data_IF_860903940216
#
_entry.id   IF_860903940216
#
_cell.length_a   1.000
_cell.length_b   1.000
_cell.length_c   1.000
_cell.angle_alpha   90.00
_cell.angle_beta   90.00
_cell.angle_gamma   90.00
#
_symmetry.space_group_name_H-M   'P 1'
#
loop_
_entity.id
_entity.type
_entity.pdbx_description
1 polymer ?
#
# COMPACT_ATOMS: atom_id res chain seq x y z
N UNK A 1 -2.55 22.54 13.14
CA UNK A 1 -2.96 20.98 13.13
C UNK A 1 -2.44 20.68 11.67
N UNK A 2 -1.86 19.91 11.66
CA UNK A 2 -1.24 19.24 10.04
C UNK A 2 -1.91 18.28 9.79
N UNK A 3 -2.45 18.40 8.65
CA UNK A 3 -3.24 17.23 7.99
C UNK A 3 -2.02 16.23 7.45
N UNK A 4 -2.05 14.68 8.31
CA UNK A 4 -1.80 14.25 7.58
C UNK A 4 -2.57 13.36 6.44
N UNK A 5 -2.16 14.23 5.37
CA UNK A 5 -2.52 13.00 4.43
C UNK A 5 -1.79 11.83 4.36
N UNK A 6 -3.40 11.09 4.12
CA UNK A 6 -3.17 9.50 4.18
C UNK A 6 -2.32 9.22 3.42
N UNK A 7 -1.00 8.78 3.66
CA UNK A 7 -0.48 7.93 2.63
C UNK A 7 -0.98 6.73 2.04
N UNK A 8 -0.92 7.36 0.23
CA UNK A 8 -1.41 6.14 -0.31
C UNK A 8 -0.98 4.86 0.07
N UNK A 9 -1.48 3.83 0.18
CA UNK A 9 -1.31 2.67 0.71
C UNK A 9 -0.78 1.62 -0.64
N UNK A 10 0.42 2.50 -1.17
CA UNK A 10 0.56 1.73 -2.71
C UNK A 10 1.31 0.24 -2.87
N UNK A 11 1.57 0.04 -1.47
CA UNK A 11 2.41 -1.62 -1.47
C UNK A 11 1.33 -2.70 -1.37
N UNK A 12 -0.27 -2.55 -1.01
CA UNK A 12 -1.25 -2.99 -1.64
C UNK A 12 -1.50 -3.40 -2.70
N UNK A 13 -1.64 -1.89 -3.68
CA UNK A 13 -2.08 -1.84 -4.84
C UNK A 13 -0.48 -2.56 -5.73
N UNK A 14 0.43 -2.61 -5.40
CA UNK A 14 1.57 -3.41 -6.00
C UNK A 14 1.23 -4.73 -5.89
N UNK A 15 1.32 -5.72 -4.91
CA UNK A 15 1.04 -6.81 -4.29
C UNK A 15 -0.37 -7.31 -5.38
N UNK A 16 -1.52 -6.39 -5.43
CA UNK A 16 -2.69 -7.04 -6.46
C UNK A 16 -2.28 -6.72 -7.70
N UNK A 17 -1.75 -5.77 -8.21
CA UNK A 17 -1.33 -5.99 -9.47
C UNK A 17 -0.09 -6.64 -10.24
N UNK A 18 0.64 -7.21 -9.26
CA UNK A 18 1.20 -8.48 -9.65
C UNK A 18 0.63 -9.87 -9.33
N UNK A 19 -0.22 -9.67 -8.79
CA UNK A 19 -0.78 -11.01 -8.67
C UNK A 19 -1.61 -11.25 -10.03
N UNK A 20 -2.62 -10.00 -10.31
CA UNK A 20 -3.43 -9.59 -11.25
C UNK A 20 -2.20 -9.98 -12.61
N UNK A 21 -1.12 -9.30 -12.60
CA UNK A 21 -0.04 -9.73 -14.14
C UNK A 21 0.44 -11.09 -14.12
N UNK A 22 0.47 -12.05 -13.20
CA UNK A 22 0.69 -13.49 -12.90
C UNK A 22 -0.42 -14.51 -12.61
N UNK A 23 -1.98 -14.12 -12.93
CA UNK A 23 -3.16 -14.89 -12.45
C UNK A 23 -3.24 -15.96 -13.60
N UNK A 24 -2.33 -16.23 -14.61
CA UNK A 24 -2.61 -17.11 -15.46
C UNK A 24 -2.01 -18.49 -15.09
N UNK A 25 -0.54 -17.71 -14.12
CA UNK A 25 -0.05 -18.95 -13.62
C UNK A 25 0.15 -18.73 -11.62
N UNK A 26 -1.12 -18.82 -12.01
CA UNK A 26 -1.53 -18.74 -9.94
C UNK A 26 -1.51 -20.34 -9.33
N UNK A 27 -1.30 -21.36 -9.95
CA UNK A 27 -1.31 -22.31 -9.78
C UNK A 27 0.36 -22.95 -9.35
N UNK A 28 1.26 -22.24 -9.97
CA UNK A 28 2.44 -22.57 -10.44
C UNK A 28 3.59 -21.35 -9.63
N UNK A 29 3.03 -20.21 -9.16
CA UNK A 29 3.43 -19.64 -8.64
C UNK A 29 3.14 -18.96 -6.56
N UNK A 30 3.53 -18.80 -6.14
CA UNK A 30 3.24 -18.30 -4.35
C UNK A 30 4.05 -17.52 -4.71
N UNK A 31 2.61 -16.32 -3.82
CA UNK A 31 3.25 -15.14 -3.45
C UNK A 31 3.31 -15.01 -1.99
N UNK A 32 4.46 -14.38 -1.37
CA UNK A 32 4.89 -13.77 0.59
C UNK A 32 5.00 -12.85 0.69
N UNK A 33 3.98 -12.27 0.44
CA UNK A 33 3.89 -10.63 1.02
C UNK A 33 4.23 -10.17 1.94
N UNK A 34 4.99 -9.06 2.13
CA UNK A 34 6.15 -8.80 3.70
C UNK A 34 6.88 -9.97 4.31
N UNK A 35 7.50 -10.05 3.38
CA UNK A 35 8.46 -11.51 4.08
C UNK A 35 9.29 -11.07 4.96
N UNK A 36 9.43 -11.85 6.15
CA UNK A 36 9.45 -11.42 7.53
C UNK A 36 11.32 -12.34 7.19
N UNK A 37 12.12 -11.18 7.27
CA UNK A 37 14.16 -12.39 7.02
C UNK A 37 14.32 -12.82 8.31
N UNK A 38 13.57 -11.99 9.61
CA UNK A 38 14.38 -12.11 10.83
C UNK A 38 13.38 -12.47 11.30
N UNK A 39 13.81 -12.81 13.04
CA UNK A 39 12.55 -12.92 13.85
C UNK A 39 12.78 -11.66 14.84
N UNK A 40 12.88 -10.43 14.85
CA UNK A 40 13.09 -9.55 15.07
C UNK A 40 12.98 -8.24 13.77
N UNK A 41 12.71 -7.01 14.32
CA UNK A 41 12.00 -6.77 12.72
C UNK A 41 12.78 -6.00 11.44
N UNK A 42 13.77 -7.01 10.61
CA UNK A 42 13.93 -5.94 9.96
C UNK A 42 12.68 -5.90 9.15
N UNK A 43 11.84 -5.50 9.04
CA UNK A 43 10.37 -5.15 8.03
C UNK A 43 10.61 -4.71 6.74
N UNK A 44 10.95 -5.58 5.93
CA UNK A 44 11.22 -5.51 4.52
C UNK A 44 9.85 -5.43 4.04
N UNK A 45 9.17 -4.47 3.22
CA UNK A 45 8.17 -4.44 1.97
C UNK A 45 8.98 -5.17 1.00
N UNK A 46 8.76 -6.30 1.04
CA UNK A 46 9.39 -7.10 -0.21
C UNK A 46 8.31 -7.94 -0.87
N UNK A 47 8.23 -8.08 -1.73
CA UNK A 47 7.49 -9.38 -2.61
C UNK A 47 8.10 -10.78 -2.91
N UNK A 48 7.85 -11.44 -2.71
CA UNK A 48 8.90 -12.78 -3.05
C UNK A 48 7.73 -13.60 -4.17
N UNK A 49 8.44 -13.89 -4.72
CA UNK A 49 7.49 -14.56 -5.92
C UNK A 49 8.17 -15.93 -6.08
N UNK A 50 7.20 -17.21 -5.59
CA UNK A 50 8.16 -18.54 -5.74
C UNK A 50 7.65 -19.31 -6.66
N UNK A 51 7.88 -19.92 -7.73
CA UNK A 51 7.66 -20.56 -8.90
C UNK A 51 8.39 -21.91 -8.70
N UNK A 52 7.28 -22.84 -9.03
CA UNK A 52 7.17 -24.50 -9.20
C UNK A 52 8.58 -24.82 -10.62
N UNK A 53 9.35 -25.72 -9.73
CA UNK A 53 10.31 -26.16 -10.62
C UNK A 53 9.70 -26.74 -12.30
N UNK A 54 10.50 -26.23 -12.91
CA UNK A 54 9.96 -26.89 -14.56
C UNK A 54 8.43 -26.27 -15.26
N UNK A 55 8.73 -24.90 -14.33
CA UNK A 55 7.09 -24.12 -15.17
C UNK A 55 7.99 -23.15 -16.09
N UNK A 56 7.66 -23.06 -17.61
CA UNK A 56 8.10 -21.34 -18.27
C UNK A 56 6.63 -20.88 -18.06
N UNK A 57 7.11 -19.44 -17.47
CA UNK A 57 6.47 -18.28 -17.56
C UNK A 57 6.50 -17.46 -19.07
N UNK A 58 5.33 -17.16 -19.50
CA UNK A 58 5.34 -16.51 -20.89
C UNK A 58 4.70 -15.46 -20.72
N UNK A 59 5.80 -14.87 -20.00
CA UNK A 59 5.20 -13.27 -19.33
C UNK A 59 7.12 -12.92 -19.53
N UNK A 60 6.66 -11.36 -19.99
CA UNK A 60 7.87 -10.66 -20.47
C UNK A 60 8.47 -10.20 -18.96
N UNK A 61 8.01 -10.18 -18.12
CA UNK A 61 8.33 -9.34 -16.76
C UNK A 61 8.93 -11.31 -15.90
N UNK A 62 8.29 -11.91 -16.52
CA UNK A 62 8.09 -13.69 -15.60
C UNK A 62 9.83 -14.55 -16.47
N UNK A 63 9.77 -13.77 -17.71
CA UNK A 63 11.07 -14.94 -18.36
C UNK A 63 12.37 -14.98 -17.92
N UNK A 64 12.82 -13.86 -16.95
CA UNK A 64 14.07 -14.03 -16.26
C UNK A 64 13.44 -15.23 -14.71
N UNK A 65 12.56 -15.29 -14.33
CA UNK A 65 12.42 -15.77 -13.34
C UNK A 65 13.09 -17.38 -12.81
N UNK A 66 13.53 -17.28 -11.60
CA UNK A 66 13.82 -18.76 -11.35
C UNK A 66 13.11 -19.25 -10.10
N UNK A 67 13.31 -19.94 -9.28
CA UNK A 67 12.83 -20.79 -8.50
C UNK A 67 11.90 -19.33 -7.30
N UNK A 68 13.03 -18.79 -6.53
CA UNK A 68 12.60 -17.59 -5.70
C UNK A 68 12.74 -16.18 -6.96
N UNK A 69 12.09 -15.19 -6.69
CA UNK A 69 12.11 -14.00 -7.44
C UNK A 69 11.58 -12.66 -5.98
N UNK A 70 12.71 -12.05 -6.31
CA UNK A 70 12.93 -10.42 -5.04
C UNK A 70 12.26 -9.73 -5.66
N UNK A 71 11.26 -8.71 -5.72
CA UNK A 71 11.01 -7.81 -5.97
C UNK A 71 11.11 -6.50 -4.88
N UNK A 72 11.17 -5.33 -4.97
CA UNK A 72 11.40 -4.30 -4.56
C UNK A 72 10.58 -3.46 -5.23
N UNK A 73 9.47 -2.91 -4.86
CA UNK A 73 8.41 -1.64 -5.55
C UNK A 73 9.10 -0.64 -4.74
N UNK A 74 9.39 1.01 -5.55
CA UNK A 74 8.78 1.89 -5.17
C UNK A 74 8.10 3.00 -5.74
N UNK A 75 7.31 2.98 -4.78
CA UNK A 75 6.36 4.20 -5.09
C UNK A 75 6.76 5.65 -6.30
N UNK A 76 5.74 6.08 -6.91
CA UNK A 76 5.76 7.18 -7.35
C UNK A 76 6.33 8.45 -6.43
N UNK A 77 6.70 8.22 -5.35
CA UNK A 77 7.15 9.51 -4.29
C UNK A 77 8.78 8.92 -3.57
N UNK A 78 8.95 7.39 -3.91
CA UNK A 78 10.47 7.08 -3.59
C UNK A 78 11.44 7.55 -4.39
N UNK A 79 12.35 7.86 -4.29
CA UNK A 79 13.76 7.78 -5.16
C UNK A 79 14.10 6.11 -4.92
N UNK A 80 14.58 5.83 -6.29
CA UNK A 80 15.47 4.32 -6.47
C UNK A 80 16.93 4.59 -6.54
N UNK A 81 17.48 4.55 -6.20
CA UNK A 81 19.20 4.59 -6.13
C UNK A 81 19.92 2.89 -6.27
N UNK A 82 21.37 3.32 -7.03
CA UNK A 82 22.04 2.12 -7.15
C UNK A 82 22.21 1.49 -5.47
N UNK A 83 22.15 1.85 -4.40
CA UNK A 83 22.09 1.76 -3.12
C UNK A 83 21.11 0.85 -2.81
N UNK A 84 19.47 1.26 -3.39
CA UNK A 84 18.50 0.19 -3.13
C UNK A 84 18.61 -0.49 -3.99
N UNK A 85 19.17 -0.79 -4.74
CA UNK A 85 19.82 -2.12 -6.11
C UNK A 85 20.35 -2.92 -5.33
N UNK A 86 21.82 -2.66 -4.58
CA UNK A 86 22.53 -3.53 -4.15
C UNK A 86 22.05 -3.81 -2.41
N UNK A 87 21.03 -3.01 -1.68
CA UNK A 87 20.13 -3.29 -0.75
C UNK A 87 19.35 -4.49 -0.66
N UNK A 88 18.82 -4.41 -2.11
CA UNK A 88 17.60 -5.56 -2.52
C UNK A 88 18.25 -7.05 -2.62
N UNK A 89 19.43 -6.76 -3.35
CA UNK A 89 20.29 -7.95 -3.32
C UNK A 89 20.72 -8.71 -2.31
N UNK A 90 21.59 -7.80 -1.45
CA UNK A 90 21.64 -7.63 -0.13
C UNK A 90 20.99 -8.62 0.39
N UNK A 91 19.23 -8.55 0.47
CA UNK A 91 18.21 -8.85 0.83
C UNK A 91 17.92 -10.95 0.08
N UNK A 92 17.99 -10.41 -0.93
CA UNK A 92 18.09 -11.53 -1.60
C UNK A 92 18.80 -12.57 -1.05
N UNK A 93 20.20 -12.63 -1.06
CA UNK A 93 21.26 -13.05 -0.32
C UNK A 93 21.11 -13.65 1.33
N UNK A 94 20.38 -12.85 2.04
CA UNK A 94 19.32 -12.43 3.18
C UNK A 94 18.89 -13.92 3.82
N UNK A 95 18.05 -13.83 2.47
CA UNK A 95 16.65 -14.82 2.42
C UNK A 95 17.18 -16.42 1.77
N UNK A 96 18.17 -16.44 0.78
CA UNK A 96 18.78 -17.24 0.71
C UNK A 96 19.77 -18.14 2.11
N UNK A 97 20.38 -17.18 2.54
CA UNK A 97 20.88 -17.54 4.35
C UNK A 97 19.87 -18.22 5.10
N UNK A 98 18.75 -17.75 5.04
CA UNK A 98 17.32 -17.89 6.21
C UNK A 98 17.04 -19.43 6.32
N UNK A 99 17.39 -20.38 4.78
CA UNK A 99 17.14 -21.49 4.85
C UNK A 99 17.35 -22.34 6.11
N UNK A 100 16.54 -23.52 6.03
CA UNK A 100 16.47 -24.45 7.39
C UNK A 100 17.65 -25.15 7.20
N UNK A 101 17.69 -25.76 5.91
CA UNK A 101 18.96 -26.82 5.49
C UNK A 101 19.95 -26.09 5.04
N UNK A 102 21.21 -26.73 4.66
CA UNK A 102 22.29 -26.33 4.09
C UNK A 102 22.24 -26.30 2.41
N UNK A 103 21.85 -24.96 1.70
CA UNK A 103 22.08 -24.66 0.23
C UNK A 103 20.34 -25.31 -0.40
N UNK A 104 19.40 -25.02 0.79
CA UNK A 104 18.03 -25.22 0.44
C UNK A 104 17.31 -23.78 -0.77
N UNK A 105 18.17 -23.30 -0.54
CA UNK A 105 18.06 -21.80 -1.73
C UNK A 105 19.04 -22.04 -2.52
N UNK A 106 19.47 -22.37 -3.77
CA UNK A 106 20.46 -22.07 -4.67
C UNK A 106 20.81 -21.41 -5.04
N UNK A 107 21.77 -20.43 -5.33
CA UNK A 107 22.18 -19.14 -5.65
C UNK A 107 21.60 -18.84 -7.23
N UNK A 108 21.91 -19.98 -8.34
CA UNK A 108 21.15 -20.14 -8.93
C UNK A 108 19.79 -19.82 -9.69
N UNK A 109 18.96 -20.12 -8.09
CA UNK A 109 17.44 -19.95 -8.37
C UNK A 109 16.75 -18.71 -8.13
N UNK A 110 17.82 -17.74 -7.60
CA UNK A 110 17.60 -16.13 -7.04
C UNK A 110 17.69 -15.42 -8.64
N UNK A 111 16.69 -14.82 -8.26
CA UNK A 111 16.56 -13.20 -9.44
C UNK A 111 16.03 -12.30 -7.98
N UNK A 112 16.52 -10.77 -9.03
CA UNK A 112 15.91 -9.45 -8.24
C UNK A 112 15.17 -8.57 -9.14
N UNK A 113 14.31 -8.15 -8.85
CA UNK A 113 13.11 -7.17 -9.56
C UNK A 113 13.06 -6.00 -8.89
N UNK A 114 13.24 -5.13 -9.38
CA UNK A 114 12.97 -3.61 -9.08
C UNK A 114 12.19 -3.19 -9.97
N UNK A 115 10.73 -2.48 -9.25
CA UNK A 115 9.76 -1.88 -9.91
C UNK A 115 9.58 -0.26 -9.63
N UNK A 116 9.23 0.42 -11.00
CA UNK A 116 9.25 1.65 -10.69
C UNK A 116 8.28 2.32 -11.99
N UNK A 117 7.61 3.26 -11.87
CA UNK A 117 6.70 4.16 -12.99
C UNK A 117 7.51 4.96 -13.73
N UNK A 118 8.99 5.58 -13.12
CA UNK A 118 9.56 6.19 -13.89
C UNK A 118 11.08 5.83 -14.02
N UNK A 119 12.26 5.68 -15.10
CA UNK A 119 12.98 6.02 -14.78
C UNK A 119 14.05 6.70 -14.01
N UNK A 120 14.94 6.31 -12.78
CA UNK A 120 15.30 6.80 -12.05
C UNK A 120 16.79 7.89 -12.61
N UNK A 121 16.71 9.13 -12.18
CA UNK A 121 17.69 9.74 -12.59
C UNK A 121 19.05 9.19 -12.24
N UNK A 122 20.21 8.66 -12.80
CA UNK A 122 21.34 8.32 -12.51
C UNK A 122 21.46 6.79 -12.00
N UNK A 123 20.71 6.03 -12.21
CA UNK A 123 20.65 5.07 -11.73
C UNK A 123 21.39 4.35 -12.67
N UNK A 124 20.88 4.32 -14.08
CA UNK A 124 21.46 3.50 -15.42
C UNK A 124 22.86 3.85 -15.52
N UNK A 125 23.50 5.39 -15.03
CA UNK A 125 25.02 5.69 -15.20
C UNK A 125 25.68 5.30 -13.89
N UNK A 126 24.69 4.66 -13.01
CA UNK A 126 25.46 4.48 -11.53
C UNK A 126 25.76 3.00 -11.84
N UNK A 127 24.81 1.96 -12.25
CA UNK A 127 24.94 0.87 -12.29
C UNK A 127 25.94 0.63 -13.93
N UNK A 128 26.55 1.79 -14.44
CA UNK A 128 27.49 1.25 -15.62
C UNK A 128 28.94 1.41 -14.81
N UNK A 129 28.72 2.70 -14.03
CA UNK A 129 30.10 2.69 -13.19
C UNK A 129 30.50 2.01 -12.46
N UNK A 130 29.64 0.79 -11.71
CA UNK A 130 29.73 -0.50 -11.40
C UNK A 130 30.33 -1.11 -11.73
N UNK A 131 30.40 -1.61 -12.84
CA UNK A 131 31.12 -2.05 -14.57
C UNK A 131 30.06 -2.81 -15.05
N UNK A 132 28.39 -2.87 -14.61
CA UNK A 132 27.41 -3.11 -15.11
C UNK A 132 26.47 -2.62 -16.58
N UNK A 133 26.16 -3.59 -16.68
CA UNK A 133 24.97 -3.44 -18.22
C UNK A 133 23.31 -2.96 -17.91
N UNK A 134 22.74 -2.13 -18.49
CA UNK A 134 21.78 -2.17 -18.73
C UNK A 134 20.94 -2.19 -20.32
N UNK A 135 20.19 -3.10 -20.70
CA UNK A 135 19.91 -3.41 -21.90
C UNK A 135 18.34 -3.93 -21.67
N UNK A 136 17.38 -2.81 -22.67
CA UNK A 136 16.02 -3.17 -22.57
C UNK A 136 15.48 -4.25 -23.16
N UNK A 137 15.28 -5.49 -22.98
CA UNK A 137 15.13 -6.77 -23.31
C UNK A 137 13.65 -6.62 -23.92
N UNK A 138 12.50 -6.07 -23.28
CA UNK A 138 11.05 -6.08 -24.09
C UNK A 138 10.65 -4.35 -23.10
N UNK A 139 9.77 -3.89 -24.08
CA UNK A 139 9.04 -2.21 -23.92
C UNK A 139 9.09 -2.34 -22.30
N UNK A 140 9.90 -1.34 -21.69
CA UNK A 140 9.63 -1.08 -19.89
C UNK A 140 10.51 -2.24 -19.28
N UNK A 141 10.86 -3.22 -19.77
CA UNK A 141 12.10 -4.18 -19.16
C UNK A 141 13.24 -4.50 -19.14
N UNK A 142 14.16 -4.04 -18.39
CA UNK A 142 15.74 -3.68 -18.60
C UNK A 142 16.07 -5.02 -17.67
N UNK A 143 16.74 -5.57 -18.27
CA UNK A 143 17.77 -6.71 -17.72
C UNK A 143 19.34 -5.84 -17.56
N UNK A 144 19.38 -5.88 -15.76
CA UNK A 144 20.75 -5.44 -14.94
C UNK A 144 21.92 -6.69 -14.95
N UNK A 145 22.90 -6.63 -16.09
CA UNK A 145 24.27 -7.87 -15.71
C UNK A 145 25.60 -6.92 -15.56
N UNK A 146 26.05 -7.59 -14.87
CA UNK A 146 27.71 -7.56 -14.14
C UNK A 146 27.98 -6.86 -13.12
N UNK A 147 27.13 -6.12 -12.36
CA UNK A 147 27.22 -5.52 -11.14
C UNK A 147 27.09 -6.79 -10.17
N UNK A 148 26.14 -7.56 -10.24
CA UNK A 148 26.40 -8.65 -9.13
C UNK A 148 25.67 -10.09 -9.45
N UNK A 149 25.88 -11.24 -9.21
CA UNK A 149 25.59 -12.81 -9.53
C UNK A 149 24.17 -13.17 -9.91
N UNK A 150 23.44 -12.29 -9.39
CA UNK A 150 22.24 -12.63 -9.09
C UNK A 150 21.53 -12.13 -10.72
N UNK A 151 20.79 -12.89 -11.21
CA UNK A 151 20.03 -12.11 -12.59
C UNK A 151 19.18 -11.48 -12.15
N UNK A 152 19.06 -9.84 -12.72
CA UNK A 152 18.22 -9.11 -12.16
C UNK A 152 17.77 -7.97 -13.28
N UNK A 153 16.38 -7.50 -12.82
CA UNK A 153 15.55 -6.41 -13.77
C UNK A 153 15.04 -5.55 -13.23
N UNK A 154 15.23 -4.21 -14.22
CA UNK A 154 14.52 -3.11 -13.72
C UNK A 154 13.13 -3.11 -14.56
N UNK A 155 11.92 -2.47 -14.42
CA UNK A 155 10.75 -3.13 -14.68
C UNK A 155 10.04 -1.23 -14.51
N UNK A 156 10.01 -1.01 -15.72
CA UNK A 156 9.64 1.04 -15.92
C UNK A 156 7.67 0.94 -16.38
N UNK A 157 7.13 0.56 -15.11
CA UNK A 157 5.61 0.48 -15.37
C UNK A 157 5.21 1.52 -16.08
N UNK A 158 5.64 2.58 -16.40
CA UNK A 158 4.86 3.55 -17.58
C UNK A 158 4.95 3.48 -19.17
N UNK A 159 6.19 2.46 -19.39
CA UNK A 159 6.60 2.25 -20.89
C UNK A 159 6.25 0.63 -20.92
N UNK A 160 5.62 -0.24 -20.25
CA UNK A 160 5.36 -1.86 -20.28
C UNK A 160 4.08 -1.59 -21.62
N UNK A 161 4.37 -2.42 -22.01
CA UNK A 161 3.05 -2.98 -23.05
C UNK A 161 1.38 -2.87 -22.51
N UNK A 162 0.43 -1.86 -22.92
CA UNK A 162 -0.76 -1.47 -22.27
C UNK A 162 -1.44 -2.33 -22.00
N UNK A 163 -1.30 -3.80 -23.40
CA UNK A 163 -2.48 -4.88 -23.59
C UNK A 163 -1.83 -6.22 -22.79
N UNK A 164 -0.61 -6.11 -22.27
CA UNK A 164 -0.04 -7.11 -21.10
C UNK A 164 0.01 -7.05 -20.00
N UNK A 165 0.29 -5.31 -19.56
CA UNK A 165 0.46 -5.21 -18.24
C UNK A 165 -0.34 -4.03 -17.50
N UNK A 166 -1.44 -4.05 -17.51
CA UNK A 166 -2.67 -3.50 -17.74
C UNK A 166 -2.57 -2.60 -16.22
N UNK A 167 -2.36 -3.87 -15.10
CA UNK A 167 -2.34 -3.62 -14.00
C UNK A 167 -1.26 -2.76 -13.18
N UNK A 168 -0.14 -3.08 -13.77
CA UNK A 168 0.91 -2.71 -13.28
C UNK A 168 1.43 -1.21 -13.97
N UNK A 169 0.71 -0.84 -15.22
CA UNK A 169 0.79 0.76 -15.74
C UNK A 169 -0.32 1.23 -14.92
N UNK A 170 -1.14 1.30 -13.98
CA UNK A 170 -1.63 2.12 -13.03
C UNK A 170 -1.01 2.59 -12.07
N UNK A 171 -0.09 1.86 -11.30
CA UNK A 171 0.74 1.79 -10.16
C UNK A 171 1.40 3.86 -10.24
N UNK A 172 1.17 4.51 -11.01
CA UNK A 172 1.84 5.86 -10.91
C UNK A 172 1.15 7.19 -10.81
N UNK A 173 1.28 8.36 -10.31
CA UNK A 173 0.69 9.86 -10.75
C UNK A 173 0.31 10.13 -11.72
N UNK A 174 0.53 9.57 -12.80
CA UNK A 174 0.08 9.80 -14.51
C UNK A 174 -0.67 8.95 -14.74
N UNK A 175 -1.41 8.93 -14.37
CA UNK A 175 -2.31 7.40 -14.99
C UNK A 175 -2.86 8.13 -16.81
N UNK A 176 -2.81 7.54 -17.65
CA UNK A 176 -3.15 7.70 -18.83
C UNK A 176 -4.83 7.41 -18.73
N UNK A 177 -5.52 8.42 -19.26
CA UNK A 177 -6.89 7.63 -19.56
C UNK A 177 -7.47 6.29 -20.38
N UNK A 178 -6.59 6.57 -21.89
CA UNK A 178 -6.73 4.70 -21.69
C UNK A 178 -6.06 3.55 -21.22
N UNK A 179 -4.98 3.99 -20.39
CA UNK A 179 -4.85 2.55 -19.16
C UNK A 179 -6.06 2.37 -18.53
N UNK A 180 -6.54 3.70 -18.10
CA UNK A 180 -7.93 3.54 -16.39
C UNK A 180 -8.92 2.67 -17.25
N UNK A 181 -9.25 3.03 -18.52
CA UNK A 181 -10.33 2.45 -19.55
C UNK A 181 -9.94 0.85 -19.78
N UNK A 182 -9.09 0.94 -20.18
CA UNK A 182 -8.30 -1.09 -20.51
C UNK A 182 -8.52 -1.48 -19.18
N UNK A 183 -7.83 -0.83 -17.91
CA UNK A 183 -8.28 -1.58 -17.02
C UNK A 183 -9.10 -2.45 -16.29
N UNK A 184 -10.11 -1.09 -16.29
CA UNK A 184 -11.67 -0.75 -16.04
C UNK A 184 -11.91 -2.05 -17.19
N UNK A 185 -12.24 -2.19 -18.19
CA UNK A 185 -12.74 -3.44 -18.67
C UNK A 185 -12.13 -4.98 -18.97
N UNK A 186 -10.59 -4.73 -18.27
CA UNK A 186 -10.12 -6.15 -17.87
C UNK A 186 -10.95 -6.71 -16.62
N UNK A 187 -11.27 -5.70 -15.97
CA UNK A 187 -11.61 -5.77 -14.20
C UNK A 187 -12.98 -6.34 -13.86
N UNK A 188 -13.73 -6.33 -14.56
CA UNK A 188 -15.53 -6.26 -15.08
C UNK A 188 -15.23 -7.74 -15.02
N UNK A 189 -14.39 -8.04 -16.56
CA UNK A 189 -14.13 -9.84 -16.80
C UNK A 189 -13.71 -10.34 -15.76
N UNK A 190 -13.43 -9.98 -14.99
CA UNK A 190 -12.49 -11.01 -13.45
C UNK A 190 -13.89 -11.80 -13.06
N UNK A 191 -13.58 -12.99 -12.75
CA UNK A 191 -14.52 -13.88 -11.99
C UNK A 191 -14.35 -14.23 -11.14
N UNK A 192 -13.19 -14.55 -10.50
CA UNK A 192 -12.43 -15.09 -9.16
C UNK A 192 -12.72 -14.11 -7.86
N UNK A 193 -13.09 -14.43 -6.81
CA UNK A 193 -12.88 -13.59 -6.01
C UNK A 193 -11.54 -12.20 -5.63
N UNK A 194 -11.19 -13.78 -5.49
CA UNK A 194 -9.29 -13.25 -5.19
C UNK A 194 -8.77 -12.00 -6.48
N UNK A 195 -8.95 -12.14 -7.52
CA UNK A 195 -8.75 -11.21 -8.78
C UNK A 195 -9.49 -9.70 -8.53
N UNK A 196 -10.86 -9.90 -8.13
CA UNK A 196 -11.79 -8.50 -7.91
C UNK A 196 -10.94 -7.75 -6.57
N UNK A 197 -10.48 -8.52 -5.81
CA UNK A 197 -10.13 -7.82 -4.39
C UNK A 197 -8.86 -7.51 -5.04
N UNK A 198 -7.86 -7.84 -5.76
CA UNK A 198 -6.45 -7.26 -6.28
C UNK A 198 -6.81 -6.13 -7.19
N UNK A 199 -8.18 -5.90 -8.05
CA UNK A 199 -8.39 -5.20 -8.92
C UNK A 199 -8.87 -3.77 -8.15
N UNK A 200 -9.82 -4.51 -7.10
CA UNK A 200 -9.95 -3.01 -6.31
C UNK A 200 -8.84 -2.57 -5.49
N UNK A 201 -7.45 -3.24 -5.14
CA UNK A 201 -6.67 -2.88 -4.44
C UNK A 201 -5.91 -1.63 -5.43
N UNK A 202 -5.63 -2.74 -6.69
CA UNK A 202 -5.06 -1.49 -7.93
C UNK A 202 -5.75 -0.47 -7.85
N UNK A 203 -7.66 0.01 -8.21
CA UNK A 203 -8.02 0.78 -8.46
C UNK A 203 -8.14 1.42 -7.74
N UNK A 204 -7.80 1.52 -5.89
CA UNK A 204 -8.02 2.59 -4.99
C UNK A 204 -6.70 3.14 -4.72
N UNK A 205 -5.64 2.44 -5.05
CA UNK A 205 -4.91 3.39 -4.87
C UNK A 205 -4.88 4.19 -6.30
N UNK A 206 -4.59 3.86 -7.57
CA UNK A 206 -4.49 4.79 -8.91
C UNK A 206 -5.95 5.72 -8.59
N UNK A 207 -7.06 5.77 -8.39
CA UNK A 207 -8.30 6.46 -7.65
C UNK A 207 -7.83 7.70 -7.15
N UNK A 208 -7.30 7.41 -5.66
CA UNK A 208 -6.52 7.88 -4.94
C UNK A 208 -5.27 9.24 -5.18
N UNK A 209 -4.66 8.69 -6.42
CA UNK A 209 -3.24 9.31 -6.86
C UNK A 209 -3.52 10.00 -7.95
N UNK A 210 -4.54 9.69 -9.12
CA UNK A 210 -5.30 10.46 -10.22
C UNK A 210 -6.70 10.11 -10.57
N UNK A 211 -7.00 11.49 -9.24
CA UNK A 211 -8.55 11.39 -9.26
C UNK A 211 -8.89 12.39 -10.60
N UNK A 212 -8.72 13.50 -11.09
CA UNK A 212 -8.97 13.81 -12.27
C UNK A 212 -8.95 13.35 -13.33
N UNK A 213 -8.48 12.23 -13.75
CA UNK A 213 -7.89 11.41 -14.74
C UNK A 213 -9.68 10.39 -14.85
N UNK A 214 -10.26 9.91 -13.51
CA UNK A 214 -11.09 8.92 -13.49
C UNK A 214 -12.69 10.14 -13.15
N UNK A 215 -12.51 11.24 -12.93
CA UNK A 215 -13.60 12.30 -13.09
C UNK A 215 -13.85 12.16 -14.43
N UNK A 216 -12.73 12.34 -15.31
CA UNK A 216 -12.61 12.92 -16.83
C UNK A 216 -13.48 11.23 -17.49
N UNK A 217 -12.99 10.29 -17.06
CA UNK A 217 -13.18 9.23 -17.71
C UNK A 217 -14.62 8.66 -17.26
N UNK A 218 -15.40 8.89 -15.70
CA UNK A 218 -16.23 9.31 -15.28
C UNK A 218 -17.26 9.87 -16.51
N UNK A 219 -17.29 11.16 -16.80
CA UNK A 219 -17.88 12.20 -17.43
C UNK A 219 -18.09 11.94 -18.71
N UNK A 220 -17.12 11.56 -19.36
CA UNK A 220 -17.12 10.49 -20.81
C UNK A 220 -17.87 9.18 -21.28
N UNK A 221 -17.96 8.59 -20.27
CA UNK A 221 -18.46 7.04 -19.97
C UNK A 221 -19.18 6.24 -19.30
N UNK A 222 -20.52 7.06 -18.79
CA UNK A 222 -21.36 6.71 -17.98
C UNK A 222 -21.24 5.00 -17.20
N UNK A 223 -21.15 4.33 -18.47
CA UNK A 223 -20.90 2.46 -18.49
C UNK A 223 -19.27 1.98 -17.36
N UNK A 224 -18.86 3.54 -17.49
CA UNK A 224 -17.45 3.02 -16.92
C UNK A 224 -17.63 3.46 -15.51
N UNK A 225 -18.42 4.71 -15.01
CA UNK A 225 -18.48 4.87 -13.90
C UNK A 225 -19.73 4.03 -13.35
N UNK A 226 -20.30 3.29 -13.75
CA UNK A 226 -21.55 2.22 -13.02
C UNK A 226 -19.95 0.76 -13.07
N UNK A 227 -19.42 0.38 -13.80
CA UNK A 227 -18.25 -0.65 -13.30
C UNK A 227 -17.34 0.08 -12.51
N UNK A 228 -16.82 1.04 -12.42
CA UNK A 228 -15.84 1.35 -11.48
C UNK A 228 -16.65 1.23 -9.68
N UNK A 229 -17.77 2.04 -9.84
CA UNK A 229 -18.63 1.82 -8.66
C UNK A 229 -19.04 0.29 -8.39
N UNK A 230 -19.24 -0.46 -8.83
CA UNK A 230 -19.15 -2.06 -9.29
C UNK A 230 -18.08 -2.59 -8.20
N UNK A 231 -16.49 -2.27 -8.69
CA UNK A 231 -15.68 -2.93 -8.69
C UNK A 231 -15.24 -2.53 -7.10
N UNK A 232 -15.63 -1.07 -7.30
CA UNK A 232 -15.23 -0.99 -5.61
C UNK A 232 -16.75 -0.91 -4.51
N UNK A 233 -17.30 -1.43 -4.43
CA UNK A 233 -18.37 -1.89 -3.84
C UNK A 233 -18.05 -2.08 -2.27
N UNK A 234 -17.18 -2.81 -2.21
CA UNK A 234 -17.19 -3.33 -0.88
C UNK A 234 -16.39 -2.45 -0.25
N UNK A 235 -14.97 -1.62 -0.67
CA UNK A 235 -14.67 -0.70 0.20
C UNK A 235 -15.29 0.91 0.29
N UNK A 236 -16.02 1.23 -0.81
CA UNK A 236 -16.95 2.39 -0.03
C UNK A 236 -18.05 1.79 1.09
N UNK A 237 -18.26 0.20 1.21
CA UNK A 237 -19.03 0.08 2.22
C UNK A 237 -18.23 0.10 3.71
N UNK A 238 -17.03 -0.40 3.48
CA UNK A 238 -15.75 -0.50 4.30
C UNK A 238 -15.74 1.00 5.37
N UNK A 239 -15.62 1.92 3.75
CA UNK A 239 -15.32 3.48 4.47
C UNK A 239 -16.62 3.87 5.33
N UNK A 240 -17.80 3.75 5.04
CA UNK A 240 -19.01 4.41 5.34
C UNK A 240 -18.72 3.32 6.94
N UNK A 241 -18.74 2.17 6.93
CA UNK A 241 -18.99 1.78 8.06
C UNK A 241 -18.19 2.45 9.10
N UNK A 242 -16.69 2.75 8.54
CA UNK A 242 -15.76 2.88 9.81
C UNK A 242 -16.36 4.20 10.11
N UNK A 243 -16.19 5.49 8.98
CA UNK A 243 -16.94 6.59 9.17
C UNK A 243 -18.02 6.87 9.92
N UNK A 244 -18.99 5.94 10.29
CA UNK A 244 -19.94 5.88 11.16
C UNK A 244 -20.05 5.17 12.83
N UNK A 245 -18.83 4.51 12.13
CA UNK A 245 -18.19 3.96 13.76
C UNK A 245 -17.33 4.78 14.44
N UNK A 246 -16.81 5.63 13.85
CA UNK A 246 -15.85 6.88 14.49
C UNK A 246 -17.24 8.10 14.75
N UNK A 247 -17.89 8.53 14.06
CA UNK A 247 -18.85 9.30 14.29
C UNK A 247 -20.09 8.38 15.39
N UNK A 248 -20.28 7.61 15.56
CA UNK A 248 -20.78 7.16 16.62
C UNK A 248 -20.24 7.35 18.26
N UNK A 249 -18.33 6.75 18.19
CA UNK A 249 -17.29 6.87 19.04
C UNK A 249 -17.83 8.63 19.75
N UNK A 250 -17.46 9.35 18.07
CA UNK A 250 -16.93 10.51 18.80
C UNK A 250 -18.52 11.31 19.45
N UNK A 251 -19.86 11.14 19.48
CA UNK A 251 -20.88 11.00 19.96
C UNK A 251 -21.03 10.47 21.09
N UNK A 252 -20.88 9.27 21.05
CA UNK A 252 -20.68 8.63 22.85
C UNK A 252 -19.83 9.31 23.61
N UNK A 253 -18.58 9.37 23.26
CA UNK A 253 -17.78 10.77 24.23
C UNK A 253 -18.09 11.77 24.52
N UNK A 254 -18.96 12.23 23.62
CA UNK A 254 -19.33 13.98 23.77
C UNK A 254 -20.61 13.79 24.77
N UNK A 255 -21.43 12.73 24.76
CA UNK A 255 -22.64 12.53 25.20
C UNK A 255 -22.10 11.98 26.83
N UNK A 256 -20.74 10.98 27.22
CA UNK A 256 -20.56 10.83 28.32
C UNK A 256 -19.86 12.01 29.04
N UNK A 257 -19.28 12.83 27.93
CA UNK A 257 -18.63 13.71 29.07
C UNK A 257 -19.58 14.98 29.65
N UNK A 258 -20.60 15.39 28.58
CA UNK A 258 -21.75 16.04 28.89
C UNK A 258 -22.41 15.29 29.89
N UNK A 259 -23.10 14.36 29.96
CA UNK A 259 -23.86 13.25 31.59
C UNK A 259 -22.51 13.60 32.93
N UNK A 260 -21.24 13.40 32.86
CA UNK A 260 -20.13 13.82 34.29
C UNK A 260 -20.45 14.95 34.39
N UNK A 261 -19.97 16.12 33.09
CA UNK A 261 -20.35 17.53 33.39
C UNK A 261 -21.65 17.92 34.42
N UNK A 262 -22.70 17.42 34.00
CA UNK A 262 -23.87 17.94 34.06
C UNK A 262 -24.14 17.01 35.80
N UNK A 263 -24.06 15.60 36.26
CA UNK A 263 -24.00 15.45 37.36
C UNK A 263 -23.02 16.41 38.53
N UNK A 264 -21.79 16.85 37.91
CA UNK A 264 -20.54 17.34 38.64
C UNK A 264 -21.04 18.74 38.95
N UNK A 265 -21.57 19.22 38.26
CA UNK A 265 -22.94 20.69 38.11
C UNK A 265 -23.28 20.45 39.13
N UNK A 266 -24.57 19.60 39.16
CA UNK A 266 -25.86 18.93 40.10
C UNK A 266 -25.19 19.04 41.50
N UNK A 267 -23.84 17.89 41.57
CA UNK A 267 -23.39 17.62 42.88
C UNK A 267 -22.80 19.10 43.65
N UNK A 268 -21.83 19.99 42.99
CA UNK A 268 -21.57 21.04 42.91
C UNK A 268 -22.96 22.32 43.87
N UNK A 269 -23.86 22.43 43.26
CA UNK A 269 -25.35 22.87 43.20
C UNK A 269 -25.52 22.47 44.78
N UNK A 270 -25.70 21.46 44.71
CA UNK A 270 -26.50 20.75 45.41
C UNK A 270 -25.71 20.65 47.13
N UNK A 271 -24.09 21.00 47.03
CA UNK A 271 -23.29 21.34 48.52
C UNK A 271 -23.16 22.79 49.03
N UNK A 272 -23.38 23.50 47.43
CA UNK A 272 -23.39 25.14 48.25
C UNK A 272 -24.80 24.95 48.91
N UNK A 273 -25.67 24.76 48.03
CA UNK A 273 -27.34 24.86 49.14
C UNK A 273 -27.23 24.18 50.25
N UNK A 274 -26.78 22.91 50.36
CA UNK A 274 -27.04 22.34 51.56
C UNK A 274 -25.94 22.92 52.82
N UNK A 275 -24.88 23.08 52.50
CA UNK A 275 -24.12 23.38 53.41
C UNK A 275 -23.22 24.94 53.51
N UNK A 276 -23.96 25.44 52.98
CA UNK A 276 -23.98 27.18 52.89
C UNK A 276 -22.67 27.37 52.01
N UNK A 277 -22.38 26.21 51.38
CA UNK A 277 -20.34 26.66 50.89
C UNK A 277 -20.47 27.21 49.75
N UNK A 278 -19.22 28.18 49.41
CA UNK A 278 -19.12 28.77 48.17
C UNK A 278 -18.36 27.83 47.21
N UNK A 279 -18.53 28.05 45.82
CA UNK A 279 -18.72 27.51 44.76
C UNK A 279 -17.28 26.23 44.54
N UNK A 280 -16.13 27.15 44.95
CA UNK A 280 -14.62 26.69 45.63
C UNK A 280 -14.95 26.02 46.57
N UNK A 281 -15.00 25.78 47.42
CA UNK A 281 -15.11 24.73 48.62
C UNK A 281 -16.01 23.70 47.99
N UNK A 282 -17.22 23.69 47.93
CA UNK A 282 -17.94 22.70 46.62
C UNK A 282 -16.91 22.07 45.80
N UNK A 283 -16.51 22.87 45.40
CA UNK A 283 -15.50 21.93 44.18
C UNK A 283 -14.09 20.97 44.99
N UNK A 284 -13.82 22.18 45.41
CA UNK A 284 -12.37 21.47 46.72
C UNK A 284 -12.82 20.14 47.45
N UNK A 285 -13.71 19.85 47.88
CA UNK A 285 -14.64 19.14 48.66
C UNK A 285 -15.03 17.90 47.43
N UNK A 286 -14.91 18.23 46.42
CA UNK A 286 -15.67 17.15 45.65
C UNK A 286 -13.86 16.66 44.83
N UNK A 287 -12.86 16.69 45.09
CA UNK A 287 -11.88 17.07 44.30
C UNK A 287 -11.29 17.25 42.82
N UNK A 288 -12.49 18.26 42.76
CA UNK A 288 -12.24 18.99 41.21
C UNK A 288 -11.00 19.52 41.19
N UNK A 289 -10.01 19.03 39.95
CA UNK A 289 -9.03 19.60 39.70
C UNK A 289 -9.08 21.35 39.58
N UNK A 290 -7.62 21.64 39.49
CA UNK A 290 -7.50 23.56 39.67
C UNK A 290 -8.17 24.01 37.63
N UNK A 291 -7.71 23.04 37.50
CA UNK A 291 -8.38 23.43 35.78
C UNK A 291 -9.63 23.15 35.11
N UNK A 292 -10.55 21.85 35.71
CA UNK A 292 -12.03 22.15 36.02
C UNK A 292 -12.70 22.87 36.31
N UNK A 293 -12.12 23.27 37.57
CA UNK A 293 -13.13 24.55 38.74
C UNK A 293 -12.87 25.86 38.01
N UNK A 294 -12.01 26.40 37.16
CA UNK A 294 -12.40 27.06 36.02
C UNK A 294 -13.67 27.39 35.33
N UNK A 295 -13.36 26.19 35.18
CA UNK A 295 -14.68 25.38 33.77
C UNK A 295 -15.84 25.62 34.63
N UNK A 296 -16.13 24.65 35.39
CA UNK A 296 -17.56 24.35 36.49
C UNK A 296 -17.69 26.06 36.74
N UNK A 297 -17.10 26.86 37.02
CA UNK A 297 -17.05 28.20 38.09
C UNK A 297 -17.90 29.08 36.68
N UNK A 298 -17.76 28.61 35.28
CA UNK A 298 -18.12 29.63 34.33
C UNK A 298 -19.45 29.05 33.85
N UNK A 299 -20.21 27.88 34.23
CA UNK A 299 -21.27 27.07 34.16
C UNK A 299 -22.57 26.85 35.43
N UNK A 300 -21.76 27.44 36.82
CA UNK A 300 -22.40 27.78 37.86
C UNK A 300 -23.42 28.73 37.59
#
# INVERSE_FOLDING_TARGET
MSNKLEKNHWHPGFIGAMELEFKRYRRDLDFDNEHQLSKEPLKMDLLIIKKKKGTRIANQIGEIFRQHNVFEFKSPDDGLTIDDYIKTVGYAYLYKGLGHTVNEIPLSELTVTLVRDVIPEGFFEAVEAEGGKVEETYPGVYYITGVVNIPSQFVLTSSLDNNLHTALRLLTKKAKEEDVVKFIEIAKDLSEPGDKHNADAVLQVSVSANSEVYENVKRRNPLMCEALRELMKDEIQEEKDAAVKAATEAATKAATKATKDKTRLDSIKSLMKKMKWTAKQAMDALSISASDQKRYSSML
#
